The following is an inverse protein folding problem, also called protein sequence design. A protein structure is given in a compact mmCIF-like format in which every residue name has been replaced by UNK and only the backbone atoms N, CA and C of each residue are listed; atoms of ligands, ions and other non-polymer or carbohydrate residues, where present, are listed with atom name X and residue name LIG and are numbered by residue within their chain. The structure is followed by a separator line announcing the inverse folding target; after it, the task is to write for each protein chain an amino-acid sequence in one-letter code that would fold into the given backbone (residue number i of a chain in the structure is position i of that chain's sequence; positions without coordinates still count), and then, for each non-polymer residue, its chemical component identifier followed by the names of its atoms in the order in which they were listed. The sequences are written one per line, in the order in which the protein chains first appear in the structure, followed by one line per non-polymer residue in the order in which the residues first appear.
data_IF_955049423167
#
_entry.id   IF_955049423167
#
_cell.length_a   1.000
_cell.length_b   1.000
_cell.length_c   1.000
_cell.angle_alpha   90.00
_cell.angle_beta   90.00
_cell.angle_gamma   90.00
#
_symmetry.space_group_name_H-M   'P 1'
#
loop_
_entity.id
_entity.type
_entity.pdbx_description
1 polymer ?
#
# COMPACT_ATOMS: atom_id res chain seq x y z
N UNK A 1 -27.34 -7.09 20.23
CA UNK A 1 -27.21 -6.22 18.84
C UNK A 1 -25.92 -6.61 18.84
N UNK A 2 -24.93 -6.76 17.47
CA UNK A 2 -23.58 -7.21 16.98
C UNK A 2 -23.40 -5.44 16.65
N UNK A 3 -22.09 -4.98 17.71
CA UNK A 3 -21.61 -3.73 17.35
C UNK A 3 -21.11 -3.74 15.65
N UNK A 4 -21.12 -2.60 15.36
CA UNK A 4 -21.06 -2.37 13.82
C UNK A 4 -19.56 -2.52 13.81
N UNK A 5 -18.63 -3.55 12.88
CA UNK A 5 -17.43 -3.53 13.12
C UNK A 5 -17.02 -2.47 12.11
N UNK A 6 -16.35 -1.85 12.68
CA UNK A 6 -16.02 -0.42 11.86
C UNK A 6 -15.16 -1.20 10.48
N UNK A 7 -15.49 -1.06 9.08
CA UNK A 7 -14.46 -1.47 8.36
C UNK A 7 -13.34 -0.79 8.64
N UNK A 8 -12.26 -1.70 8.77
CA UNK A 8 -10.88 -1.69 8.94
C UNK A 8 -10.63 -0.43 8.38
N UNK A 9 -10.32 0.63 8.79
CA UNK A 9 -9.64 2.07 8.56
C UNK A 9 -8.22 1.78 7.32
N UNK A 10 -9.00 1.90 6.44
CA UNK A 10 -7.76 1.88 5.08
C UNK A 10 -6.94 3.01 5.39
N UNK A 11 -5.84 2.97 5.96
CA UNK A 11 -4.73 4.21 6.29
C UNK A 11 -4.87 4.27 8.02
N UNK A 12 -4.88 3.12 8.87
CA UNK A 12 -3.95 3.26 9.67
C UNK A 12 -2.70 3.46 9.40
N UNK A 13 -2.03 4.81 9.61
CA UNK A 13 -0.75 5.24 9.22
C UNK A 13 0.28 4.82 10.21
N UNK A 14 -0.06 4.39 11.59
CA UNK A 14 0.77 3.57 11.83
C UNK A 14 1.88 2.54 11.90
N UNK A 15 0.55 1.50 11.47
CA UNK A 15 0.60 0.20 10.70
C UNK A 15 1.35 0.32 9.30
N UNK A 16 1.10 1.00 8.37
CA UNK A 16 1.93 1.77 7.37
C UNK A 16 3.11 2.00 7.66
N UNK A 17 3.62 2.58 8.47
CA UNK A 17 5.04 3.28 9.00
C UNK A 17 5.35 2.05 9.96
N UNK A 18 4.63 1.02 10.36
CA UNK A 18 5.52 0.00 11.11
C UNK A 18 6.18 -0.83 9.58
N UNK A 19 5.35 -1.11 8.74
CA UNK A 19 6.19 -1.61 7.33
C UNK A 19 7.04 -0.58 6.82
N UNK A 20 6.80 0.69 6.34
CA UNK A 20 7.59 1.33 5.71
C UNK A 20 7.84 2.85 6.62
N UNK A 21 9.23 2.45 7.80
CA UNK A 21 9.19 3.79 8.12
C UNK A 21 9.45 4.82 8.10
N UNK A 22 10.16 4.98 6.96
CA UNK A 22 10.13 6.32 6.04
C UNK A 22 9.26 6.66 5.43
N UNK A 23 8.38 7.56 5.34
CA UNK A 23 7.09 8.33 5.29
C UNK A 23 7.34 8.51 3.68
N UNK A 24 8.22 9.30 3.31
CA UNK A 24 8.62 9.35 1.82
C UNK A 24 8.41 8.19 0.57
N UNK A 25 9.18 7.11 1.38
CA UNK A 25 9.35 6.14 1.06
C UNK A 25 7.98 5.16 1.01
N UNK A 26 7.10 5.24 2.01
CA UNK A 26 6.00 4.63 1.60
C UNK A 26 5.19 5.26 0.46
N UNK A 27 4.82 6.49 0.56
CA UNK A 27 4.63 7.26 -0.38
C UNK A 27 4.90 7.19 -1.72
N UNK A 28 6.24 7.08 -2.33
CA UNK A 28 6.70 6.69 -3.10
C UNK A 28 6.38 4.86 -3.72
N UNK A 29 5.99 4.25 -2.90
CA UNK A 29 5.91 2.64 -2.64
C UNK A 29 4.46 2.93 -3.09
N UNK A 30 3.59 3.35 -2.52
CA UNK A 30 2.07 3.48 -2.97
C UNK A 30 1.52 4.16 -4.20
N UNK A 31 2.68 5.23 -4.40
CA UNK A 31 2.51 5.44 -5.50
C UNK A 31 2.88 4.80 -6.73
N UNK A 32 4.25 4.16 -6.75
CA UNK A 32 4.30 3.17 -8.24
C UNK A 32 3.78 1.72 -7.84
N UNK A 33 3.09 1.31 -6.73
CA UNK A 33 1.96 0.34 -7.00
C UNK A 33 0.80 0.84 -7.63
N UNK A 34 -0.03 2.05 -6.80
CA UNK A 34 -1.35 2.47 -7.69
C UNK A 34 -1.42 2.53 -9.03
N UNK A 35 0.04 2.89 -9.46
CA UNK A 35 0.29 3.36 -11.12
C UNK A 35 0.14 1.87 -11.88
N UNK A 36 0.84 0.86 -11.27
CA UNK A 36 0.26 -0.82 -11.66
C UNK A 36 -0.85 -1.02 -11.79
N UNK A 37 -1.46 -0.80 -10.65
CA UNK A 37 -3.23 -1.06 -10.72
C UNK A 37 -3.89 -0.42 -11.86
N UNK A 38 -3.59 0.93 -11.75
CA UNK A 38 -4.30 1.83 -12.77
C UNK A 38 -3.43 1.23 -14.65
N UNK A 39 -2.68 0.12 -14.55
CA UNK A 39 -2.13 -0.10 -15.90
C UNK A 39 -2.72 -1.91 -15.80
N UNK A 40 -4.04 -1.88 -15.06
CA UNK A 40 -4.33 -3.29 -15.00
C UNK A 40 -3.62 -4.57 -14.32
N UNK A 41 -2.51 -4.49 -13.43
CA UNK A 41 -1.94 -5.38 -13.09
C UNK A 41 -2.92 -5.80 -11.51
N UNK A 42 -2.61 -6.70 -11.34
CA UNK A 42 -3.93 -7.45 -10.71
C UNK A 42 -3.79 -7.34 -9.22
N UNK A 43 -4.81 -6.65 -8.22
CA UNK A 43 -5.00 -7.07 -6.85
C UNK A 43 -4.10 -7.98 -6.26
N UNK A 44 -3.56 -7.87 -4.73
CA UNK A 44 -3.01 -9.18 -4.29
C UNK A 44 -3.61 -9.41 -3.34
N UNK A 45 -4.58 -8.72 -2.31
CA UNK A 45 -5.66 -8.52 -1.34
C UNK A 45 -6.42 -8.73 -2.04
N UNK A 46 -7.74 -9.43 -1.21
CA UNK A 46 -9.06 -9.79 -1.43
C UNK A 46 -10.14 -9.05 -1.39
N UNK A 47 -10.67 -8.54 -2.26
CA UNK A 47 -12.14 -7.79 -2.06
C UNK A 47 -10.97 -6.28 -2.70
N UNK A 48 -10.09 -6.20 -3.34
CA UNK A 48 -9.45 -4.83 -3.41
C UNK A 48 -10.18 -4.35 -4.59
N UNK A 49 -10.30 -3.09 -4.67
CA UNK A 49 -11.49 -2.72 -5.88
C UNK A 49 -9.97 -1.23 -6.82
N UNK A 50 -9.84 -2.18 -8.39
CA UNK A 50 -9.16 -1.57 -9.02
C UNK A 50 -9.48 -0.23 -9.12
N UNK A 51 -10.14 0.37 -9.18
CA UNK A 51 -10.89 1.79 -9.49
C UNK A 51 -9.98 2.72 -8.61
N UNK A 52 -9.93 1.92 -7.08
CA UNK A 52 -9.40 2.61 -5.49
C UNK A 52 -7.84 2.01 -5.62
N UNK A 53 -6.75 2.28 -6.72
CA UNK A 53 -5.55 2.25 -6.92
C UNK A 53 -4.89 2.33 -5.58
N UNK A 54 -5.10 3.78 -5.39
CA UNK A 54 -4.48 4.20 -4.29
C UNK A 54 -4.72 3.36 -2.85
N UNK A 55 -6.11 3.55 -2.30
CA UNK A 55 -6.33 2.48 -0.86
C UNK A 55 -6.02 1.05 -1.36
N UNK A 56 -6.38 0.29 -2.50
CA UNK A 56 -5.29 -0.94 -2.71
C UNK A 56 -3.91 -1.34 -2.40
N UNK A 57 -3.15 -0.38 -2.84
CA UNK A 57 -1.77 0.05 -2.72
C UNK A 57 -1.84 0.11 -1.20
N UNK A 58 -2.42 1.20 -0.35
CA UNK A 58 -1.89 0.63 1.11
C UNK A 58 -2.79 -0.76 1.45
N UNK A 59 -3.32 -0.95 1.48
CA UNK A 59 -4.15 -2.23 1.90
C UNK A 59 -2.85 -3.49 1.12
N UNK A 60 -2.37 -3.69 0.33
CA UNK A 60 -1.51 -4.30 0.25
C UNK A 60 -0.13 -4.47 1.00
N UNK A 61 0.32 -2.94 1.42
CA UNK A 61 1.04 -2.32 1.56
C UNK A 61 1.05 -3.23 3.29
N UNK A 62 -0.15 -2.83 3.89
CA UNK A 62 -0.42 -3.07 5.02
C UNK A 62 -0.61 -4.89 5.24
N UNK A 63 -0.73 -5.68 3.83
CA UNK A 63 -1.05 -6.75 4.12
C UNK A 63 0.62 -7.94 4.14
N UNK A 64 1.43 -6.74 3.53
CA UNK A 64 2.64 -7.63 3.54
C UNK A 64 2.72 -8.39 2.38
N UNK A 65 2.03 -7.80 0.88
CA UNK A 65 1.65 -8.99 0.17
C UNK A 65 2.56 -8.33 -1.16
N UNK A 66 3.26 -7.29 -0.94
CA UNK A 66 4.41 -6.50 -2.40
C UNK A 66 5.77 -7.03 -1.90
N UNK A 67 6.52 -7.41 -2.83
CA UNK A 67 7.77 -7.56 -2.53
C UNK A 67 8.59 -6.61 -3.19
N UNK A 68 8.85 -5.31 -2.11
CA UNK A 68 8.97 -3.95 -2.50
C UNK A 68 10.74 -3.89 -1.86
N UNK A 69 11.30 -4.24 -3.38
CA UNK A 69 12.62 -4.07 -2.54
C UNK A 69 12.86 -2.93 -3.03
N UNK A 70 13.50 -2.30 -1.77
CA UNK A 70 13.76 -0.92 -1.64
C UNK A 70 15.16 -0.97 -1.92
N UNK A 71 15.72 -0.51 -2.87
CA UNK A 71 17.05 -0.79 -3.54
C UNK A 71 17.28 0.86 -3.25
N UNK A 72 18.64 0.95 -2.16
CA UNK A 72 19.17 2.55 -2.10
C UNK A 72 20.20 2.79 -2.93
N UNK A 73 20.22 2.52 -4.33
CA UNK A 73 21.44 2.43 -4.95
C UNK A 73 21.62 4.48 -5.51
N UNK A 74 22.68 4.48 -4.61
CA UNK A 74 23.48 5.84 -4.63
C UNK A 74 22.89 7.03 -5.69
N UNK A 75 22.33 8.13 -5.19
CA UNK A 75 22.37 9.61 -5.87
C UNK A 75 23.89 9.62 -5.99
N UNK A 76 24.79 9.40 -7.23
CA UNK A 76 25.80 10.09 -7.14
C UNK A 76 25.65 11.30 -7.82
N UNK A 77 26.71 12.77 -6.89
CA UNK A 77 26.55 13.70 -7.50
C UNK A 77 26.51 13.89 -8.69
#
# INVERSE_FOLDING_TARGET
MKEPKTPPSFGDIDRLLERIPNKYLLVNAARVRAQQLVNRDEPTVEGADPEKAVTTAFAEITADTLDIEINQSRIRP
#
